data_IF_254320116873
#
_entry.id   IF_254320116873
#
_cell.length_a   1.000
_cell.length_b   1.000
_cell.length_c   1.000
_cell.angle_alpha   90.00
_cell.angle_beta   90.00
_cell.angle_gamma   90.00
#
_symmetry.space_group_name_H-M   'P 1'
#
loop_
_entity.id
_entity.type
_entity.pdbx_description
1 polymer ?
#
# COMPACT_ATOMS: atom_id res chain seq x y z
N UNK A 1 -23.49 -46.82 -16.50
CA UNK A 1 -21.50 -47.39 -16.61
C UNK A 1 -20.92 -47.11 -15.37
N UNK A 2 -20.48 -47.91 -14.74
CA UNK A 2 -19.59 -47.44 -13.45
C UNK A 2 -19.13 -46.67 -12.92
N UNK A 3 -19.47 -45.49 -12.29
CA UNK A 3 -19.61 -43.87 -11.73
C UNK A 3 -17.94 -44.14 -11.73
N UNK A 4 -17.13 -44.85 -11.96
CA UNK A 4 -15.70 -44.59 -11.76
C UNK A 4 -15.14 -44.37 -13.21
N UNK A 5 -15.94 -45.11 -14.71
CA UNK A 5 -15.46 -45.30 -15.63
C UNK A 5 -16.20 -43.99 -16.36
N UNK A 6 -16.79 -43.20 -15.78
CA UNK A 6 -17.55 -41.61 -16.14
C UNK A 6 -16.49 -41.35 -15.53
N UNK A 7 -16.14 -40.88 -14.66
CA UNK A 7 -14.66 -40.41 -13.84
C UNK A 7 -13.36 -40.29 -14.67
N UNK A 8 -13.27 -41.16 -14.97
CA UNK A 8 -11.57 -41.43 -15.90
C UNK A 8 -12.15 -41.06 -17.31
N UNK A 9 -13.39 -41.03 -17.72
CA UNK A 9 -13.31 -39.96 -19.08
C UNK A 9 -13.17 -38.68 -18.60
N UNK A 10 -13.78 -37.84 -17.82
CA UNK A 10 -14.19 -36.91 -17.47
C UNK A 10 -12.57 -36.50 -17.19
N UNK A 11 -11.69 -37.03 -16.16
CA UNK A 11 -10.31 -36.84 -16.37
C UNK A 11 -9.56 -36.60 -17.44
N UNK A 12 -9.71 -37.70 -18.15
CA UNK A 12 -8.92 -37.89 -19.77
C UNK A 12 -9.16 -36.20 -20.82
N UNK A 13 -10.36 -35.93 -20.56
CA UNK A 13 -10.97 -35.05 -21.18
C UNK A 13 -10.82 -33.73 -21.02
N UNK A 14 -10.17 -33.55 -19.30
CA UNK A 14 -9.66 -32.47 -18.42
C UNK A 14 -8.24 -32.38 -18.96
N UNK A 15 -7.62 -33.52 -19.00
CA UNK A 15 -6.32 -33.42 -19.41
C UNK A 15 -5.65 -33.00 -20.82
N UNK A 16 -6.54 -33.59 -21.51
CA UNK A 16 -6.53 -32.69 -23.48
C UNK A 16 -6.97 -31.44 -22.82
N UNK A 17 -7.31 -31.02 -22.36
CA UNK A 17 -7.75 -29.07 -22.19
C UNK A 17 -9.10 -28.86 -22.93
N UNK A 18 -9.96 -30.25 -22.56
CA UNK A 18 -11.03 -29.97 -22.87
C UNK A 18 -11.77 -29.96 -21.96
N UNK A 19 -12.85 -28.24 -21.81
CA UNK A 19 -13.87 -28.36 -20.79
C UNK A 19 -15.45 -28.70 -20.79
N UNK A 20 -15.53 -29.30 -20.31
CA UNK A 20 -17.30 -30.21 -21.22
C UNK A 20 -18.22 -30.29 -19.29
N UNK A 21 -18.91 -29.24 -19.35
CA UNK A 21 -19.69 -29.15 -17.76
C UNK A 21 -20.28 -30.57 -17.24
N UNK A 22 -20.70 -31.06 -17.99
CA UNK A 22 -21.34 -32.35 -17.63
C UNK A 22 -20.42 -33.53 -17.39
N UNK A 23 -19.54 -33.72 -18.03
CA UNK A 23 -18.19 -34.50 -17.17
C UNK A 23 -17.66 -34.23 -16.06
N UNK A 24 -17.65 -32.81 -15.85
CA UNK A 24 -17.27 -31.88 -14.69
C UNK A 24 -17.91 -32.23 -13.59
N UNK A 25 -19.41 -31.97 -14.01
CA UNK A 25 -20.64 -32.74 -12.69
C UNK A 25 -19.95 -34.24 -11.88
N UNK A 26 -20.03 -34.65 -12.60
CA UNK A 26 -19.46 -36.36 -12.65
C UNK A 26 -18.58 -36.34 -11.77
N UNK A 27 -17.40 -35.21 -12.17
CA UNK A 27 -16.28 -36.01 -11.64
C UNK A 27 -16.06 -34.51 -10.27
N UNK A 28 -17.01 -34.25 -10.35
CA UNK A 28 -17.22 -33.55 -9.19
C UNK A 28 -17.81 -34.42 -7.72
N UNK A 29 -19.11 -34.96 -8.00
CA UNK A 29 -19.59 -36.09 -7.42
C UNK A 29 -18.76 -37.08 -6.66
N UNK A 30 -17.49 -37.57 -7.89
CA UNK A 30 -16.98 -38.47 -7.33
C UNK A 30 -15.59 -38.13 -6.34
N UNK A 31 -14.96 -37.24 -7.17
CA UNK A 31 -14.32 -36.16 -5.34
C UNK A 31 -14.73 -36.26 -4.38
N UNK A 32 -16.14 -35.15 -4.11
CA UNK A 32 -16.62 -35.44 -3.07
C UNK A 32 -16.99 -36.83 -2.28
N UNK A 33 -17.77 -37.93 -3.28
CA UNK A 33 -18.05 -38.75 -2.49
C UNK A 33 -17.30 -40.09 -2.21
N UNK A 34 -16.45 -40.19 -2.79
CA UNK A 34 -15.45 -41.50 -2.81
C UNK A 34 -13.79 -40.95 -2.52
N UNK A 35 -13.21 -41.30 -1.21
CA UNK A 35 -11.76 -40.50 -1.11
C UNK A 35 -10.90 -41.54 -1.70
N UNK A 36 -11.26 -42.61 -1.88
CA UNK A 36 -10.29 -44.17 -2.72
C UNK A 36 -9.93 -43.31 -3.96
N UNK A 37 -11.15 -42.75 -5.00
CA UNK A 37 -10.88 -42.23 -6.06
C UNK A 37 -9.87 -41.24 -6.26
N UNK A 38 -9.83 -40.12 -5.07
CA UNK A 38 -8.92 -39.07 -4.95
C UNK A 38 -7.46 -39.89 -4.79
N UNK A 39 -7.52 -40.99 -3.83
CA UNK A 39 -6.34 -41.54 -3.72
C UNK A 39 -5.92 -42.14 -4.50
N UNK A 40 -6.48 -42.80 -5.52
CA UNK A 40 -6.02 -43.66 -6.79
C UNK A 40 -6.09 -42.77 -7.88
N UNK A 41 -6.44 -41.94 -7.83
CA UNK A 41 -6.09 -40.62 -8.86
C UNK A 41 -5.88 -39.24 -8.87
N UNK A 42 -5.18 -38.85 -8.10
CA UNK A 42 -4.46 -38.11 -7.35
C UNK A 42 -3.58 -37.31 -8.38
N UNK A 43 -3.11 -37.74 -8.99
CA UNK A 43 -1.48 -37.53 -9.50
C UNK A 43 -1.84 -36.86 -11.25
N UNK A 44 -3.27 -37.46 -11.30
CA UNK A 44 -3.84 -37.00 -13.14
C UNK A 44 -4.87 -35.55 -12.25
N UNK A 45 -5.35 -35.24 -10.87
CA UNK A 45 -5.91 -34.67 -10.52
C UNK A 45 -5.23 -33.16 -9.94
N UNK A 46 -3.80 -33.58 -9.52
CA UNK A 46 -2.75 -32.88 -9.52
C UNK A 46 -2.14 -32.16 -10.58
N UNK A 47 -2.44 -32.76 -11.64
CA UNK A 47 -1.80 -32.15 -13.20
C UNK A 47 -2.76 -31.44 -13.70
N UNK A 48 -4.33 -31.62 -13.75
CA UNK A 48 -5.47 -31.37 -13.79
C UNK A 48 -5.41 -29.83 -13.55
N UNK A 49 -5.13 -29.31 -12.11
CA UNK A 49 -4.70 -28.34 -11.52
C UNK A 49 -3.64 -27.70 -11.59
N UNK A 50 -2.73 -28.21 -12.06
CA UNK A 50 -1.59 -27.29 -12.17
C UNK A 50 -1.73 -26.51 -13.85
N UNK A 51 -2.48 -27.66 -14.89
CA UNK A 51 -2.59 -27.27 -15.89
C UNK A 51 -3.70 -26.46 -16.14
N UNK A 52 -4.61 -26.09 -15.38
CA UNK A 52 -5.47 -25.13 -15.24
C UNK A 52 -5.36 -24.00 -14.95
N UNK A 53 -4.47 -23.51 -13.46
CA UNK A 53 -3.87 -23.08 -12.69
C UNK A 53 -3.65 -21.14 -13.58
N UNK A 54 -2.92 -21.67 -14.91
CA UNK A 54 -2.91 -20.58 -15.49
C UNK A 54 -3.71 -19.93 -16.32
N UNK A 55 -5.11 -20.94 -16.64
CA UNK A 55 -5.83 -20.79 -18.30
C UNK A 55 -7.34 -19.95 -17.73
N UNK A 56 -7.53 -19.91 -16.16
CA UNK A 56 -8.92 -19.61 -15.58
C UNK A 56 -9.22 -18.23 -15.57
N UNK A 57 -8.66 -17.43 -16.23
CA UNK A 57 -9.40 -16.15 -17.35
C UNK A 57 -10.27 -16.05 -18.55
N UNK A 58 -11.29 -16.41 -17.46
CA UNK A 58 -12.88 -16.31 -18.56
C UNK A 58 -14.21 -17.15 -17.71
N UNK A 59 -13.52 -18.47 -17.02
CA UNK A 59 -14.79 -18.95 -17.00
C UNK A 59 -14.81 -19.05 -14.90
N UNK A 60 -15.65 -18.70 -14.25
CA UNK A 60 -16.12 -18.66 -13.48
C UNK A 60 -16.53 -20.21 -12.45
N UNK A 61 -17.25 -20.48 -12.94
CA UNK A 61 -17.53 -22.13 -12.46
C UNK A 61 -16.61 -22.98 -12.32
N UNK A 62 -15.49 -22.88 -13.82
CA UNK A 62 -14.56 -23.84 -13.89
C UNK A 62 -13.51 -23.46 -12.57
N UNK A 63 -12.61 -22.12 -12.43
CA UNK A 63 -12.67 -21.89 -10.94
C UNK A 63 -12.96 -22.27 -9.67
N UNK A 64 -14.00 -22.20 -9.48
CA UNK A 64 -15.28 -22.49 -8.29
C UNK A 64 -14.81 -24.17 -8.13
N UNK A 65 -15.18 -24.82 -9.21
CA UNK A 65 -14.66 -26.38 -9.07
C UNK A 65 -13.20 -26.82 -8.76
N UNK A 66 -12.49 -26.38 -9.92
CA UNK A 66 -11.25 -26.34 -9.32
C UNK A 66 -10.69 -26.21 -8.03
N UNK A 67 -10.83 -25.18 -7.40
CA UNK A 67 -10.45 -24.89 -5.97
C UNK A 67 -11.26 -25.15 -4.70
N UNK A 68 -12.76 -25.47 -5.23
CA UNK A 68 -13.46 -25.54 -3.89
C UNK A 68 -13.52 -26.98 -3.71
N UNK A 69 -13.54 -27.61 -5.35
CA UNK A 69 -14.09 -29.25 -4.73
C UNK A 69 -12.85 -29.84 -5.14
N UNK A 70 -11.92 -29.91 -5.78
CA UNK A 70 -10.91 -30.53 -6.60
C UNK A 70 -9.31 -30.57 -5.57
N UNK A 71 -9.27 -29.19 -5.14
CA UNK A 71 -7.85 -28.67 -4.65
C UNK A 71 -7.91 -29.18 -3.22
N UNK A 72 -9.40 -29.29 -2.50
CA UNK A 72 -9.38 -29.20 -1.31
C UNK A 72 -9.11 -30.40 -0.44
N UNK A 73 -9.48 -31.49 -0.92
CA UNK A 73 -9.11 -33.06 -0.54
C UNK A 73 -7.64 -33.39 -1.14
N UNK A 74 -6.88 -32.83 -1.79
CA UNK A 74 -5.91 -32.92 -2.51
C UNK A 74 -5.10 -32.02 -1.54
N UNK A 75 -5.26 -30.61 -0.61
CA UNK A 75 -4.64 -30.25 0.50
C UNK A 75 -3.87 -31.08 1.72
N UNK A 76 -4.58 -31.88 2.02
CA UNK A 76 -4.41 -32.74 3.02
C UNK A 76 -3.24 -33.90 2.83
N UNK A 77 -3.36 -34.47 1.41
CA UNK A 77 -2.35 -35.05 0.84
C UNK A 77 -1.02 -34.79 0.22
N UNK A 78 -1.39 -33.77 -0.51
CA UNK A 78 -0.31 -33.36 -1.09
C UNK A 78 0.10 -31.69 -1.09
N UNK A 79 0.13 -31.06 0.44
CA UNK A 79 -0.05 -29.63 0.08
C UNK A 79 1.28 -28.77 -0.71
N UNK A 80 2.05 -29.34 -0.73
CA UNK A 80 3.35 -28.66 -1.45
C UNK A 80 2.88 -28.50 -2.81
N UNK A 81 2.45 -29.62 -3.56
CA UNK A 81 2.23 -29.36 -5.14
C UNK A 81 0.92 -28.76 -5.11
N UNK A 82 0.02 -28.46 -4.66
CA UNK A 82 -1.63 -27.56 -4.52
C UNK A 82 -0.82 -26.89 -4.19
N UNK A 83 -0.15 -26.28 -3.03
CA UNK A 83 0.73 -24.83 -3.24
C UNK A 83 1.25 -23.98 -4.74
N UNK A 84 1.91 -24.58 -4.87
CA UNK A 84 2.53 -24.45 -6.43
C UNK A 84 1.87 -23.90 -7.54
N UNK A 85 0.40 -24.36 -7.44
CA UNK A 85 -0.91 -24.65 -8.35
C UNK A 85 -1.64 -23.03 -7.99
N UNK A 86 -1.44 -23.27 -7.01
CA UNK A 86 -2.62 -22.16 -6.11
C UNK A 86 -1.29 -20.47 -6.36
N UNK A 87 -0.60 -21.13 -6.42
CA UNK A 87 0.63 -19.46 -6.41
C UNK A 87 0.71 -18.83 -8.02
N UNK A 88 0.49 -19.80 -8.87
CA UNK A 88 0.06 -20.07 -10.44
C UNK A 88 -0.64 -19.20 -10.37
N UNK A 89 -1.73 -19.99 -10.34
CA UNK A 89 -3.08 -19.02 -10.15
C UNK A 89 -3.55 -17.98 -9.88
N UNK A 90 -2.48 -17.30 -8.84
CA UNK A 90 -2.15 -16.15 -8.32
C UNK A 90 -1.88 -15.06 -9.00
N UNK A 91 -0.37 -15.24 -10.37
CA UNK A 91 -0.17 -14.56 -10.76
C UNK A 91 -0.89 -14.25 -11.99
N UNK A 92 -1.80 -15.13 -12.53
CA UNK A 92 -3.10 -14.91 -13.52
C UNK A 92 -3.90 -13.79 -13.16
N UNK A 93 -4.12 -13.66 -11.73
CA UNK A 93 -4.84 -12.37 -11.35
C UNK A 93 -4.67 -10.83 -11.15
N UNK A 94 -5.77 -10.49 -11.90
CA UNK A 94 -5.32 -8.92 -12.02
C UNK A 94 -5.43 -8.06 -10.51
N UNK A 95 -6.35 -8.46 -9.79
CA UNK A 95 -7.10 -8.07 -8.67
C UNK A 95 -5.93 -8.29 -7.50
N UNK A 96 -5.73 -7.29 -6.63
CA UNK A 96 -5.60 -7.24 -5.33
C UNK A 96 -6.52 -7.77 -3.96
N UNK A 97 -6.00 -8.17 -3.02
CA UNK A 97 -6.76 -9.13 -2.07
C UNK A 97 -7.50 -7.96 -0.82
N UNK A 98 -8.71 -7.77 -0.57
CA UNK A 98 -9.16 -6.95 0.22
C UNK A 98 -9.85 -7.86 1.00
N UNK A 99 -9.72 -7.72 2.56
CA UNK A 99 -10.66 -8.50 3.81
C UNK A 99 -12.29 -8.61 3.58
N UNK A 100 -12.59 -7.52 2.53
CA UNK A 100 -13.90 -7.74 2.39
C UNK A 100 -14.49 -8.22 0.77
N UNK A 101 -13.47 -8.97 0.17
CA UNK A 101 -14.17 -9.79 -0.97
C UNK A 101 -14.60 -10.38 -0.44
N UNK A 102 -15.68 -10.63 -1.05
CA UNK A 102 -16.90 -12.20 -0.66
C UNK A 102 -16.35 -13.30 -1.44
N UNK A 103 -16.08 -14.48 -0.82
CA UNK A 103 -15.56 -15.82 -0.96
C UNK A 103 -15.86 -16.35 -2.53
N UNK A 104 -17.02 -16.19 -2.76
CA UNK A 104 -17.80 -16.19 -4.02
C UNK A 104 -16.94 -15.46 -4.97
N UNK A 105 -16.55 -14.31 -4.89
CA UNK A 105 -15.87 -13.33 -6.14
C UNK A 105 -14.59 -14.34 -6.40
N UNK A 106 -13.82 -15.14 -5.31
CA UNK A 106 -12.13 -15.70 -5.18
C UNK A 106 -12.35 -16.60 -4.40
N UNK A 107 -12.38 -17.59 -5.68
CA UNK A 107 -12.44 -19.05 -4.89
C UNK A 107 -11.24 -19.48 -4.20
N UNK A 108 -10.17 -18.96 -5.15
CA UNK A 108 -8.98 -19.36 -4.21
C UNK A 108 -8.90 -18.99 -2.56
N UNK A 109 -9.23 -17.85 -2.35
CA UNK A 109 -9.29 -17.31 -0.74
C UNK A 109 -9.40 -18.53 0.35
N UNK A 110 -10.40 -19.64 0.14
CA UNK A 110 -11.04 -20.72 1.27
C UNK A 110 -9.43 -21.50 0.88
N UNK A 111 -8.89 -21.70 -0.20
CA UNK A 111 -8.31 -22.29 -0.66
C UNK A 111 -6.43 -22.13 -0.03
N UNK A 112 -6.32 -20.88 -0.34
CA UNK A 112 -4.79 -20.08 0.43
C UNK A 112 -5.29 -20.05 2.03
N UNK A 113 -6.51 -19.67 2.28
CA UNK A 113 -6.50 -20.34 4.05
C UNK A 113 -6.20 -21.74 4.26
N UNK A 114 -6.55 -22.02 3.81
CA UNK A 114 -5.96 -24.02 4.31
C UNK A 114 -4.92 -24.20 4.12
N UNK A 115 -3.85 -23.84 2.81
CA UNK A 115 -2.93 -24.07 2.72
C UNK A 115 -1.93 -23.08 3.82
N UNK A 116 -2.73 -21.84 4.27
CA UNK A 116 -1.91 -21.44 5.37
C UNK A 116 -1.72 -21.92 6.72
N UNK A 117 -2.76 -22.94 7.08
CA UNK A 117 -2.57 -23.72 8.37
C UNK A 117 -1.54 -24.71 7.97
N UNK A 118 -0.83 -25.37 6.54
CA UNK A 118 0.03 -26.15 6.65
C UNK A 118 1.54 -25.30 6.74
N UNK A 119 2.65 -25.88 7.25
CA UNK A 119 3.75 -25.18 8.07
C UNK A 119 4.47 -25.02 6.41
N UNK A 120 4.33 -25.91 5.22
CA UNK A 120 5.41 -26.62 4.18
C UNK A 120 4.86 -25.36 3.58
N UNK A 121 3.47 -25.38 2.99
CA UNK A 121 2.67 -24.41 2.20
C UNK A 121 2.83 -22.67 2.58
N UNK A 122 2.87 -23.08 3.67
CA UNK A 122 3.12 -21.59 4.61
C UNK A 122 4.43 -20.74 3.83
N UNK A 123 5.54 -21.81 4.61
CA UNK A 123 6.79 -21.18 4.02
C UNK A 123 6.81 -20.82 2.55
N UNK A 124 6.21 -21.64 1.92
CA UNK A 124 6.31 -21.60 0.12
C UNK A 124 4.91 -20.15 -0.20
N UNK A 125 4.42 -19.72 0.57
CA UNK A 125 3.34 -19.05 -0.11
C UNK A 125 4.39 -17.71 0.08
N UNK A 126 4.76 -17.65 1.45
CA UNK A 126 5.91 -16.71 1.92
C UNK A 126 6.81 -16.26 1.05
N UNK A 127 7.99 -17.15 0.53
CA UNK A 127 8.65 -17.44 -0.80
C UNK A 127 8.17 -16.86 -2.10
N UNK A 128 6.82 -17.33 -2.13
CA UNK A 128 6.46 -16.62 -4.02
C UNK A 128 6.25 -15.12 -3.37
N UNK A 129 5.28 -14.42 -2.20
CA UNK A 129 5.30 -13.19 -2.30
C UNK A 129 6.28 -12.62 -2.11
N UNK A 130 7.39 -12.49 -1.60
CA UNK A 130 8.62 -12.33 -1.35
C UNK A 130 9.57 -12.02 -2.67
N UNK A 131 9.17 -12.91 -3.71
CA UNK A 131 10.24 -13.17 -4.74
C UNK A 131 9.01 -12.86 -5.98
N UNK A 132 7.92 -12.22 -5.76
CA UNK A 132 6.91 -11.53 -6.78
C UNK A 132 6.27 -13.08 -7.78
N UNK A 133 6.48 -14.25 -7.38
CA UNK A 133 5.98 -15.14 -7.88
C UNK A 133 4.63 -15.33 -8.15
N UNK A 134 3.53 -15.29 -6.98
CA UNK A 134 2.07 -15.33 -7.32
C UNK A 134 1.06 -13.71 -7.88
N UNK A 135 2.55 -12.89 -7.50
CA UNK A 135 1.83 -11.80 -8.31
C UNK A 135 1.34 -10.81 -7.42
N UNK A 136 0.56 -9.82 -7.70
CA UNK A 136 -0.07 -8.53 -6.63
C UNK A 136 -1.00 -9.23 -5.52
N UNK A 137 -1.95 -9.94 -6.34
CA UNK A 137 -3.00 -10.82 -5.03
C UNK A 137 -1.94 -11.85 -3.91
N UNK A 138 -1.43 -12.23 -4.11
CA UNK A 138 -0.21 -13.50 -3.37
C UNK A 138 0.45 -12.46 -2.52
N UNK A 139 0.89 -11.33 -2.74
CA UNK A 139 1.54 -10.44 -2.12
C UNK A 139 0.65 -9.98 -0.83
N UNK A 140 -0.42 -9.49 -1.31
CA UNK A 140 -1.49 -8.46 -0.42
C UNK A 140 -2.06 -9.47 0.36
N UNK A 141 -2.68 -10.27 -0.30
CA UNK A 141 -2.94 -11.69 1.03
C UNK A 141 -2.03 -12.09 1.80
N UNK A 142 -0.87 -11.83 1.73
CA UNK A 142 0.05 -13.12 2.69
C UNK A 142 0.97 -11.44 3.63
N UNK A 143 0.48 -10.84 3.28
CA UNK A 143 0.58 -9.14 4.24
C UNK A 143 -0.17 -8.83 5.36
N UNK A 144 -1.37 -9.01 4.62
CA UNK A 144 -2.77 -9.13 5.37
C UNK A 144 -2.95 -10.52 6.94
N UNK A 145 -1.83 -11.67 6.16
CA UNK A 145 -1.74 -13.05 7.39
C UNK A 145 -0.83 -12.93 7.99
N UNK A 146 0.51 -12.22 7.98
CA UNK A 146 1.18 -12.31 8.53
C UNK A 146 0.89 -11.15 9.62
N UNK A 147 1.06 -11.30 11.03
CA UNK A 147 1.47 -10.78 12.11
C UNK A 147 2.22 -9.20 12.09
N UNK A 148 1.76 -7.88 12.15
CA UNK A 148 2.49 -7.28 12.33
C UNK A 148 3.75 -6.96 12.60
N UNK A 149 4.50 -8.36 13.56
CA UNK A 149 5.71 -8.34 13.51
C UNK A 149 6.73 -8.83 12.91
N UNK A 150 6.24 -9.46 12.18
CA UNK A 150 7.38 -10.94 11.20
C UNK A 150 7.10 -10.07 9.56
N UNK A 151 6.50 -9.09 9.28
CA UNK A 151 6.65 -9.06 7.87
C UNK A 151 8.17 -7.94 7.61
N UNK A 152 9.11 -8.79 6.58
CA UNK A 152 10.27 -8.29 6.59
C UNK A 152 10.44 -7.31 5.59
N UNK A 153 9.27 -6.77 4.66
CA UNK A 153 8.80 -6.15 3.66
C UNK A 153 8.29 -4.66 4.07
N UNK A 154 7.72 -4.79 5.74
CA UNK A 154 7.42 -3.17 5.78
C UNK A 154 8.46 -2.73 6.56
N UNK A 155 9.74 -2.93 7.02
CA UNK A 155 11.04 -2.38 7.16
C UNK A 155 11.70 -1.47 6.44
N UNK A 156 11.61 -2.08 4.86
CA UNK A 156 11.86 -1.12 3.51
C UNK A 156 11.15 -0.19 3.65
N UNK A 157 9.91 -0.46 3.49
CA UNK A 157 8.93 0.96 3.01
C UNK A 157 8.66 1.89 4.03
N UNK A 158 9.12 1.14 5.40
CA UNK A 158 8.97 1.71 6.92
C UNK A 158 10.33 3.06 6.93
N UNK A 159 11.45 2.66 6.17
CA UNK A 159 12.75 3.33 5.71
C UNK A 159 12.67 3.78 4.84
N UNK A 160 12.32 3.35 3.31
CA UNK A 160 12.07 4.81 2.47
C UNK A 160 11.12 6.18 2.73
N UNK A 161 9.93 5.66 3.76
CA UNK A 161 8.91 6.51 4.18
C UNK A 161 9.99 7.65 5.13
N UNK A 162 10.43 7.35 6.06
CA UNK A 162 11.64 8.06 7.52
C UNK A 162 13.15 8.84 6.72
N UNK A 163 13.53 8.26 5.62
CA UNK A 163 14.66 8.60 4.88
C UNK A 163 13.62 9.86 4.06
N UNK A 164 12.49 9.64 3.53
CA UNK A 164 11.67 10.91 2.69
C UNK A 164 11.19 12.01 3.74
N UNK A 165 11.27 11.48 4.92
CA UNK A 165 10.37 12.76 5.88
C UNK A 165 11.76 13.28 6.08
N UNK A 166 13.08 12.99 6.49
CA UNK A 166 14.06 13.45 6.92
C UNK A 166 15.12 14.67 5.69
N UNK A 167 14.64 14.00 4.52
CA UNK A 167 15.11 14.66 3.25
C UNK A 167 13.97 15.81 3.17
N UNK A 168 12.52 15.88 3.79
CA UNK A 168 11.73 16.80 3.30
C UNK A 168 12.64 17.89 4.90
N UNK A 169 12.68 17.82 5.87
CA UNK A 169 13.17 18.58 7.28
C UNK A 169 14.70 18.93 6.53
N UNK A 170 15.66 18.32 6.28
CA UNK A 170 16.84 18.83 6.12
C UNK A 170 16.20 20.20 5.09
N UNK A 171 15.62 19.95 3.64
CA UNK A 171 15.35 21.02 2.76
C UNK A 171 14.63 22.34 3.59
N UNK A 172 13.59 22.36 4.80
CA UNK A 172 12.75 22.56 5.79
C UNK A 172 13.91 23.92 6.74
N UNK A 173 15.11 23.06 6.71
CA UNK A 173 15.87 23.70 7.86
C UNK A 173 16.72 24.66 6.87
N UNK A 174 17.26 24.02 5.66
CA UNK A 174 17.93 24.72 4.71
C UNK A 174 17.29 25.95 4.55
N UNK A 175 15.89 26.17 4.27
CA UNK A 175 15.36 26.91 4.00
C UNK A 175 15.15 28.39 4.61
N UNK A 176 15.25 27.69 6.12
CA UNK A 176 14.82 28.67 7.28
C UNK A 176 16.38 29.07 7.89
N UNK A 177 17.22 28.82 7.31
CA UNK A 177 18.87 28.69 7.51
C UNK A 177 19.10 28.59 9.10
N UNK A 178 18.47 27.47 9.77
CA UNK A 178 18.89 26.75 11.19
C UNK A 178 19.13 24.97 10.46
N UNK A 179 20.21 24.74 11.42
CA UNK A 179 20.82 23.13 12.25
C UNK A 179 20.08 22.89 13.14
N UNK A 180 19.79 21.64 13.07
CA UNK A 180 19.30 21.58 14.33
C UNK A 180 21.08 20.72 15.27
N UNK A 181 20.58 20.83 16.78
CA UNK A 181 22.52 20.41 17.41
C UNK A 181 22.13 18.79 17.00
N UNK A 182 20.98 18.16 17.23
CA UNK A 182 20.19 16.95 17.62
C UNK A 182 18.92 16.46 16.76
N UNK A 183 18.78 15.44 15.72
CA UNK A 183 17.44 14.87 15.15
C UNK A 183 17.31 13.41 15.49
N UNK A 184 16.27 13.31 15.82
CA UNK A 184 15.53 11.72 15.78
C UNK A 184 14.64 11.43 15.33
N UNK A 185 14.58 10.34 14.50
CA UNK A 185 13.38 10.39 13.37
C UNK A 185 12.09 8.91 14.41
N UNK A 186 10.96 9.35 14.56
CA UNK A 186 10.15 8.58 15.49
C UNK A 186 8.83 8.54 14.49
N UNK A 187 8.29 7.89 15.31
CA UNK A 187 6.21 7.55 14.92
C UNK A 187 5.79 8.53 15.21
N UNK A 188 6.10 9.36 16.68
CA UNK A 188 4.40 10.16 17.42
C UNK A 188 5.84 11.21 17.87
N UNK A 189 6.00 12.48 17.69
CA UNK A 189 6.01 13.11 16.58
C UNK A 189 6.92 11.76 15.33
N UNK A 190 6.96 12.35 14.45
CA UNK A 190 7.64 11.59 12.73
C UNK A 190 9.28 12.57 13.02
N UNK A 191 9.35 13.43 13.75
CA UNK A 191 10.32 13.49 14.38
C UNK A 191 10.85 14.80 15.55
N UNK A 192 11.83 14.47 16.22
CA UNK A 192 12.33 15.31 17.51
C UNK A 192 13.61 16.22 16.92
N UNK A 193 13.53 17.42 17.07
CA UNK A 193 14.63 18.06 16.65
C UNK A 193 15.12 18.88 17.71
N UNK A 194 16.57 19.35 18.46
CA UNK A 194 16.62 20.15 19.40
C UNK A 194 17.27 21.42 18.32
N UNK A 195 16.78 22.79 18.47
CA UNK A 195 16.92 23.87 17.87
C UNK A 195 17.22 25.24 18.95
N UNK A 196 18.21 25.91 19.22
CA UNK A 196 18.27 26.43 20.29
C UNK A 196 17.80 26.11 21.74
N UNK A 197 18.21 24.74 21.93
CA UNK A 197 18.60 24.53 23.03
C UNK A 197 16.53 23.84 23.57
N UNK A 198 15.51 24.32 22.73
CA UNK A 198 14.47 23.84 22.62
C UNK A 198 14.06 22.27 22.04
N UNK A 199 13.67 21.31 22.71
CA UNK A 199 13.18 20.15 22.31
C UNK A 199 11.77 20.32 21.18
N UNK A 200 11.60 20.20 19.47
CA UNK A 200 10.44 20.65 18.87
C UNK A 200 10.22 19.26 18.46
N UNK A 201 8.84 18.81 18.85
CA UNK A 201 8.26 17.57 17.61
C UNK A 201 7.99 17.84 16.58
N UNK A 202 8.04 17.10 15.38
CA UNK A 202 7.80 17.81 14.27
C UNK A 202 6.96 16.68 13.44
N UNK A 203 5.73 16.84 12.69
CA UNK A 203 5.29 16.00 11.87
C UNK A 203 5.17 16.83 10.81
N UNK A 204 5.12 15.23 9.97
CA UNK A 204 6.04 15.64 8.74
C UNK A 204 4.69 14.67 7.37
N UNK A 205 4.24 15.92 6.57
CA UNK A 205 2.92 15.14 5.71
C UNK A 205 2.93 15.39 4.28
N UNK A 206 2.87 14.75 3.44
CA UNK A 206 2.80 14.97 2.11
C UNK A 206 1.75 15.29 1.28
N UNK A 207 1.62 16.33 1.03
CA UNK A 207 -0.17 16.58 0.42
C UNK A 207 -0.36 16.16 -1.03
N UNK A 208 -1.40 15.33 -0.95
CA UNK A 208 -1.85 14.39 -2.15
C UNK A 208 -2.91 15.11 -3.17
N UNK A 209 -3.41 16.41 -3.68
CA UNK A 209 -4.38 17.09 -4.01
C UNK A 209 -5.50 16.15 -4.89
N UNK A 210 -5.34 14.12 -5.17
CA UNK A 210 -5.90 13.74 -5.58
C UNK A 210 -6.60 12.52 -4.21
N UNK A 211 -5.98 12.68 -3.19
CA UNK A 211 -6.32 11.67 -1.92
C UNK A 211 -7.74 11.60 -2.00
N UNK A 212 -8.66 10.53 -1.72
CA UNK A 212 -10.06 10.48 -1.36
C UNK A 212 -9.72 10.33 0.20
N UNK A 213 -11.04 10.22 1.07
CA UNK A 213 -11.34 10.24 1.97
C UNK A 213 -10.77 7.95 2.77
N UNK A 214 -10.91 7.57 1.83
CA UNK A 214 -10.62 6.04 1.54
C UNK A 214 -10.23 5.64 0.48
N UNK A 215 -8.64 5.23 0.72
CA UNK A 215 -7.79 4.41 0.07
C UNK A 215 -6.66 5.21 -0.06
N UNK A 216 -6.26 6.00 -0.43
CA UNK A 216 -5.10 6.94 -0.97
C UNK A 216 -5.43 7.69 -1.89
N UNK A 217 -3.74 7.50 -2.86
CA UNK A 217 -4.18 8.76 -3.91
C UNK A 217 -4.10 7.61 -5.37
N UNK A 218 -4.80 7.28 -5.80
CA UNK A 218 -5.05 6.58 -7.14
C UNK A 218 -4.08 7.45 -8.10
N UNK A 219 -3.94 8.95 -8.43
CA UNK A 219 -3.34 8.88 -9.30
C UNK A 219 -1.47 9.05 -8.41
N UNK A 220 -1.19 8.82 -7.52
CA UNK A 220 -0.05 8.49 -6.93
C UNK A 220 0.24 6.72 -7.13
N UNK A 221 -0.71 6.21 -7.03
CA UNK A 221 -0.41 4.78 -7.89
C UNK A 221 -0.29 4.77 -8.87
N UNK A 222 -0.81 5.23 -9.92
CA UNK A 222 -0.70 5.24 -11.39
C UNK A 222 0.91 6.12 -11.85
N UNK A 223 0.97 7.31 -11.16
CA UNK A 223 2.30 7.81 -11.29
C UNK A 223 3.36 6.89 -11.13
N UNK A 224 3.39 6.16 -9.70
CA UNK A 224 4.17 5.30 -9.45
C UNK A 224 4.39 3.94 -10.24
N UNK A 225 3.34 3.80 -10.57
CA UNK A 225 3.29 2.61 -11.86
C UNK A 225 4.13 3.12 -13.35
N UNK A 226 3.81 4.40 -13.79
CA UNK A 226 4.67 4.85 -14.57
C UNK A 226 5.66 4.61 -14.55
N UNK A 227 6.32 5.45 -13.69
CA UNK A 227 7.63 5.51 -13.56
C UNK A 227 8.78 4.29 -12.96
N UNK A 228 8.15 3.15 -12.85
CA UNK A 228 8.34 1.62 -12.75
C UNK A 228 8.68 1.32 -13.72
N UNK A 229 7.70 1.40 -14.61
CA UNK A 229 7.27 1.10 -16.00
C UNK A 229 8.73 2.05 -17.13
N UNK A 230 8.82 2.97 -17.10
CA UNK A 230 9.30 3.82 -18.20
C UNK A 230 10.56 4.56 -17.13
N UNK A 231 11.08 4.15 -16.40
CA UNK A 231 12.21 4.50 -15.37
C UNK A 231 12.11 6.24 -15.06
N UNK A 232 13.42 6.68 -14.94
CA UNK A 232 13.50 8.14 -14.86
C UNK A 232 13.17 9.13 -16.35
N UNK A 233 12.43 8.97 -17.00
CA UNK A 233 12.58 9.30 -18.72
C UNK A 233 10.74 10.26 -18.41
N UNK A 234 11.18 11.51 -18.81
CA UNK A 234 9.46 11.83 -18.88
C UNK A 234 7.91 11.64 -19.05
N UNK A 235 7.40 11.94 -18.70
CA UNK A 235 6.13 11.79 -18.77
C UNK A 235 5.03 12.19 -18.57
N UNK A 236 3.79 12.48 -19.48
CA UNK A 236 2.90 13.37 -19.81
C UNK A 236 1.90 12.76 -18.57
N UNK A 237 1.34 13.29 -17.33
CA UNK A 237 -0.01 13.15 -16.19
C UNK A 237 -0.66 14.16 -16.51
N UNK A 238 -1.66 14.15 -15.97
CA UNK A 238 -2.96 15.20 -15.67
C UNK A 238 -2.99 15.40 -13.88
N UNK A 239 -2.17 16.55 -14.04
CA UNK A 239 -2.43 16.75 -12.12
C UNK A 239 -3.64 17.10 -11.69
N UNK A 240 -4.02 16.81 -10.36
CA UNK A 240 -5.13 17.22 -9.91
C UNK A 240 -4.88 18.18 -8.98
N UNK A 241 -6.27 19.89 -9.65
CA UNK A 241 -5.88 21.04 -9.13
C UNK A 241 -6.55 21.37 -7.79
N UNK A 242 -7.06 19.78 -6.84
CA UNK A 242 -7.57 20.36 -5.56
C UNK A 242 -7.15 20.28 -4.98
N UNK A 243 -6.18 21.08 -4.23
CA UNK A 243 -5.39 21.40 -3.38
C UNK A 243 -5.34 21.87 -2.01
N UNK A 244 -6.78 23.00 -2.02
CA UNK A 244 -7.42 23.00 -1.30
C UNK A 244 -8.11 22.09 -0.58
N UNK A 245 -8.91 21.33 -0.71
CA UNK A 245 -10.02 20.13 0.03
C UNK A 245 -9.04 19.19 0.41
N UNK A 246 -7.91 18.65 -0.29
CA UNK A 246 -7.29 18.24 0.34
C UNK A 246 -6.60 18.19 1.80
N UNK A 247 -5.45 19.87 1.45
CA UNK A 247 -5.06 20.81 2.43
C UNK A 247 -6.12 20.53 3.65
N UNK A 248 -7.29 21.13 3.74
CA UNK A 248 -8.21 21.33 4.83
C UNK A 248 -8.57 19.54 5.26
N UNK A 249 -8.84 18.77 4.58
CA UNK A 249 -8.91 17.13 5.19
C UNK A 249 -7.72 16.69 5.74
N UNK A 250 -6.75 16.88 4.91
CA UNK A 250 -4.96 16.69 5.96
C UNK A 250 -4.68 17.16 6.98
N UNK A 251 -5.12 18.91 7.19
CA UNK A 251 -4.64 20.07 8.38
C UNK A 251 -5.95 19.00 9.34
N UNK A 252 -7.25 19.00 9.49
CA UNK A 252 -7.92 18.35 10.03
C UNK A 252 -7.80 17.11 10.87
N UNK A 253 -7.06 16.30 9.86
CA UNK A 253 -7.10 14.55 10.10
C UNK A 253 -5.16 14.74 11.13
N UNK A 254 -4.20 15.72 10.93
CA UNK A 254 -3.30 15.64 12.06
C UNK A 254 -3.58 16.60 13.37
N UNK A 255 -4.46 17.42 13.47
CA UNK A 255 -5.01 18.27 14.46
C UNK A 255 -5.44 17.38 15.24
N UNK A 256 -6.42 16.45 14.48
CA UNK A 256 -7.21 15.71 15.30
C UNK A 256 -6.00 14.35 16.26
N UNK A 257 -5.38 13.78 15.41
CA UNK A 257 -4.11 13.12 16.01
C UNK A 257 -3.21 14.08 16.95
N UNK A 258 -2.74 14.54 16.52
CA UNK A 258 -1.98 15.68 17.57
C UNK A 258 -2.42 15.96 18.96
N UNK A 259 -3.87 15.53 19.52
CA UNK A 259 -4.63 16.04 20.29
C UNK A 259 -4.37 14.51 21.64
N UNK A 260 -3.99 13.54 20.86
CA UNK A 260 -3.30 12.09 21.44
C UNK A 260 -1.93 11.95 21.64
N UNK A 261 -1.19 13.03 21.71
CA UNK A 261 0.60 13.15 21.70
C UNK A 261 0.79 13.45 22.88
N UNK A 262 1.66 12.81 23.51
CA UNK A 262 2.66 12.89 24.83
C UNK A 262 3.43 14.16 24.90
N UNK A 263 2.97 15.57 25.39
CA UNK A 263 4.00 16.30 25.19
C UNK A 263 5.03 16.68 26.53
N UNK A 264 5.33 15.81 27.24
CA UNK A 264 5.67 15.82 28.28
C UNK A 264 6.99 16.39 27.90
N UNK A 265 8.00 15.99 26.76
CA UNK A 265 9.19 15.70 26.67
C UNK A 265 9.76 16.53 25.51
N UNK A 266 8.65 17.33 25.18
CA UNK A 266 8.14 18.29 23.65
C UNK A 266 8.27 20.11 24.27
N UNK A 267 9.00 20.71 24.16
CA UNK A 267 8.44 22.01 24.06
C UNK A 267 7.52 22.83 23.24
N UNK A 268 7.91 22.07 21.92
CA UNK A 268 6.82 23.10 20.74
C UNK A 268 6.31 21.42 20.14
N UNK A 269 5.41 21.68 19.49
CA UNK A 269 4.83 20.66 18.23
C UNK A 269 4.99 21.59 16.77
N UNK A 270 5.38 21.16 15.92
CA UNK A 270 5.41 21.90 14.63
C UNK A 270 4.78 20.47 13.70
N UNK A 271 3.65 21.39 12.61
CA UNK A 271 3.66 20.38 11.56
C UNK A 271 4.10 20.86 10.07
N UNK A 272 4.46 20.01 9.73
CA UNK A 272 4.87 20.71 7.94
C UNK A 272 4.49 19.69 7.12
N UNK A 273 3.36 20.34 6.23
CA UNK A 273 2.58 20.44 5.22
C UNK A 273 3.60 20.55 3.91
N UNK A 274 3.68 19.23 2.92
CA UNK A 274 4.84 19.39 1.70
C UNK A 274 3.65 19.54 0.55
N UNK A 275 4.06 20.07 -0.26
CA UNK A 275 3.61 19.53 -1.98
C UNK A 275 4.75 19.74 -2.73
N UNK A 276 4.53 19.33 -3.86
CA UNK A 276 5.46 19.18 -4.91
C UNK A 276 7.10 18.65 -4.44
N UNK A 277 6.87 17.87 -3.76
CA UNK A 277 8.31 16.98 -3.16
C UNK A 277 8.71 16.32 -3.94
N UNK A 278 9.83 17.23 -4.84
CA UNK A 278 10.82 16.06 -5.44
C UNK A 278 11.95 16.16 -3.99
N UNK A 279 11.87 15.00 -3.50
CA UNK A 279 12.83 13.81 -4.15
C UNK A 279 12.30 12.56 -4.53
N UNK A 280 10.80 11.65 -4.76
CA UNK A 280 9.93 11.14 -4.88
C UNK A 280 10.19 11.00 -6.52
N UNK A 281 10.51 10.46 -6.99
CA UNK A 281 11.18 9.73 -8.50
C UNK A 281 9.49 9.67 -8.38
N UNK A 282 8.67 9.72 -9.40
CA UNK A 282 7.31 9.35 -9.39
C UNK A 282 5.98 9.78 -8.58
N UNK A 283 6.24 10.66 -7.70
CA UNK A 283 4.99 11.30 -7.14
C UNK A 283 4.94 13.15 -7.21
N UNK A 284 5.82 13.45 -8.29
CA UNK A 284 5.99 15.23 -8.62
C UNK A 284 4.57 15.64 -8.83
N UNK A 285 3.72 14.45 -9.53
CA UNK A 285 2.50 15.12 -10.28
C UNK A 285 1.81 15.07 -9.27
N UNK A 286 1.62 13.76 -8.73
CA UNK A 286 0.56 13.33 -7.53
C UNK A 286 0.38 14.31 -6.28
N UNK A 287 1.68 14.96 -6.45
CA UNK A 287 1.84 16.75 -5.45
C UNK A 287 1.92 17.86 -5.53
N UNK A 288 2.01 17.89 -7.04
CA UNK A 288 1.97 18.95 -7.71
C UNK A 288 1.00 19.88 -6.85
N UNK A 289 1.57 21.19 -6.72
CA UNK A 289 0.80 22.70 -6.62
C UNK A 289 1.02 23.81 -6.85
N UNK A 290 0.52 24.25 -7.27
CA UNK A 290 0.98 25.38 -8.45
C UNK A 290 0.83 26.64 -7.61
N UNK A 291 2.20 27.08 -7.14
CA UNK A 291 2.33 28.44 -6.30
C UNK A 291 2.08 30.12 -6.69
N UNK A 292 1.69 29.81 -7.32
CA UNK A 292 0.96 31.15 -7.85
C UNK A 292 -0.35 30.89 -7.23
N UNK A 293 -1.16 30.06 -7.63
CA UNK A 293 -2.50 29.55 -6.66
C UNK A 293 -2.05 29.58 -5.63
N UNK A 294 -1.44 29.51 -4.99
CA UNK A 294 -1.25 29.42 -3.11
C UNK A 294 -1.10 30.81 -2.78
N UNK A 295 -1.86 31.47 -2.00
CA UNK A 295 -1.50 32.88 -1.05
C UNK A 295 -1.74 32.37 0.49
N UNK A 296 -1.13 33.46 1.38
CA UNK A 296 -1.48 33.11 2.90
C UNK A 296 -2.76 33.56 2.89
N UNK A 297 -3.61 34.50 2.45
CA UNK A 297 -5.11 34.75 2.59
C UNK A 297 -5.19 33.15 2.15
N UNK A 298 -5.46 32.60 1.64
CA UNK A 298 -5.75 31.10 0.51
C UNK A 298 -5.65 30.31 2.02
N UNK A 299 -5.05 30.11 2.39
CA UNK A 299 -4.24 29.19 3.71
C UNK A 299 -4.81 29.37 4.75
N UNK A 300 -4.83 31.14 4.99
CA UNK A 300 -5.50 31.21 6.56
C UNK A 300 -6.95 30.88 5.85
N UNK A 301 -7.71 31.39 5.56
CA UNK A 301 -9.28 30.78 4.40
C UNK A 301 -9.65 29.58 5.27
N UNK A 302 -8.55 28.59 4.69
CA UNK A 302 -8.60 27.25 4.58
C UNK A 302 -8.75 26.71 6.20
N UNK A 303 -7.67 26.77 6.61
CA UNK A 303 -7.20 26.92 7.90
C UNK A 303 -7.33 27.23 9.24
N UNK A 304 -7.08 28.52 9.39
CA UNK A 304 -7.32 29.08 10.41
C UNK A 304 -7.87 28.49 11.88
N UNK A 305 -9.64 28.31 11.74
CA UNK A 305 -9.91 27.94 12.67
C UNK A 305 -9.40 26.43 13.15
N UNK A 306 -9.19 25.64 12.25
CA UNK A 306 -8.59 24.51 12.87
C UNK A 306 -7.59 24.27 13.47
N UNK A 307 -6.54 25.36 13.01
CA UNK A 307 -4.84 25.70 13.09
C UNK A 307 -4.83 25.82 14.61
N UNK A 308 -6.06 27.27 15.24
CA UNK A 308 -5.88 27.70 16.27
C UNK A 308 -6.50 26.73 17.51
N UNK A 309 -7.36 25.87 17.44
CA UNK A 309 -7.56 24.86 18.13
C UNK A 309 -6.85 23.94 18.53
N UNK A 310 -5.96 24.00 17.65
CA UNK A 310 -4.55 22.38 17.28
C UNK A 310 -3.47 22.83 18.61
N UNK A 311 -3.42 22.15 18.18
CA UNK A 311 -1.76 21.36 19.65
C UNK A 311 -0.39 22.07 19.00
N UNK A 312 -0.66 22.65 17.44
CA UNK A 312 0.67 23.12 17.19
C UNK A 312 0.96 24.47 17.16
N UNK A 313 2.05 24.54 17.24
CA UNK A 313 2.86 25.78 17.97
C UNK A 313 2.68 26.89 16.06
N UNK A 314 3.90 25.76 15.37
CA UNK A 314 3.80 26.66 13.96
C UNK A 314 3.46 25.73 12.91
N UNK A 315 3.07 25.74 11.64
CA UNK A 315 2.39 25.36 10.62
C UNK A 315 3.32 25.62 9.76
N UNK A 316 4.14 25.05 9.01
CA UNK A 316 4.85 24.95 7.46
C UNK A 316 3.77 24.61 6.01
N UNK A 317 3.77 25.53 5.23
CA UNK A 317 3.44 24.38 3.77
C UNK A 317 4.33 24.57 3.08
N UNK A 318 4.93 23.73 2.76
CA UNK A 318 6.80 24.39 1.93
C UNK A 318 6.24 23.38 0.28
N UNK A 319 6.05 24.58 -0.41
CA UNK A 319 5.98 24.04 -2.28
C UNK A 319 7.79 23.76 -2.15
N UNK A 320 8.26 22.36 -2.04
CA UNK A 320 9.66 22.41 -2.25
C UNK A 320 10.40 22.56 -3.96
N UNK A 321 9.60 22.43 -5.08
CA UNK A 321 9.89 22.20 -5.65
C UNK A 321 10.13 23.62 -6.63
N UNK A 322 9.30 24.93 -6.17
CA UNK A 322 9.14 26.47 -6.28
C UNK A 322 9.95 27.00 -5.17
N UNK A 323 10.53 26.72 -4.01
CA UNK A 323 11.49 27.34 -3.22
C UNK A 323 10.31 28.30 -2.47
N UNK A 324 8.90 27.97 -2.43
CA UNK A 324 8.00 28.21 -1.03
C UNK A 324 7.65 27.91 -0.13
N UNK A 325 7.85 28.81 1.09
CA UNK A 325 7.55 28.09 2.40
C UNK A 325 6.76 29.43 3.00
N UNK A 326 5.52 28.89 3.33
CA UNK A 326 4.44 29.79 4.30
C UNK A 326 4.47 29.23 5.32
N UNK A 327 4.25 29.79 6.08
CA UNK A 327 4.24 29.99 7.77
C UNK A 327 3.10 30.35 8.70
N UNK A 328 2.46 29.40 9.55
CA UNK A 328 1.43 29.83 10.20
C UNK A 328 2.23 29.68 11.49
N UNK A 329 1.38 30.62 12.79
CA UNK A 329 2.02 30.49 14.03
C UNK A 329 0.64 31.11 15.06
N UNK A 330 0.46 30.07 16.15
CA UNK A 330 -0.27 29.81 16.79
C UNK A 330 -0.73 31.72 17.03
N UNK A 331 -2.34 32.36 17.16
CA UNK A 331 -2.98 33.28 17.06
C UNK A 331 -2.32 34.37 16.46
N UNK A 332 -1.54 33.92 15.09
CA UNK A 332 -1.46 34.92 14.12
C UNK A 332 -1.52 34.25 12.77
N UNK A 333 -1.48 34.45 11.89
CA UNK A 333 -1.77 34.71 10.60
C UNK A 333 -0.72 34.10 9.52
N UNK A 334 -1.18 33.21 8.17
CA UNK A 334 -0.09 32.48 7.60
C UNK A 334 0.85 33.91 6.94
N UNK A 335 1.83 33.77 6.71
CA UNK A 335 2.68 34.70 6.24
C UNK A 335 3.75 33.62 5.21
N UNK A 336 3.91 34.11 4.15
CA UNK A 336 4.89 33.93 3.03
C UNK A 336 6.45 34.17 3.53
N UNK A 337 7.42 32.87 3.52
CA UNK A 337 8.17 33.33 4.16
C UNK A 337 9.24 33.41 3.27
N UNK A 338 10.23 34.23 2.87
CA UNK A 338 11.46 34.70 2.22
C UNK A 338 12.30 34.30 2.80
N UNK A 339 13.47 33.23 1.55
CA UNK A 339 14.59 32.37 2.77
C UNK A 339 15.44 33.29 2.40
N UNK A 340 15.48 33.13 3.96
CA UNK A 340 17.00 34.39 4.26
C UNK A 340 18.56 33.62 3.28
N UNK A 341 18.68 34.59 2.34
CA UNK A 341 19.77 34.81 1.79
C UNK A 341 20.84 34.70 3.09
N UNK A 342 21.93 33.78 3.17
CA UNK A 342 23.16 33.85 3.73
C UNK A 342 23.29 34.88 4.60
N UNK A 343 22.80 35.74 5.51
CA UNK A 343 22.84 36.70 6.13
C UNK A 343 23.99 36.26 7.20
N UNK A 344 25.56 36.37 7.45
CA UNK A 344 26.17 36.25 8.23
C UNK A 344 25.94 36.89 9.29
N UNK A 345 25.56 36.50 10.23
CA UNK A 345 25.33 36.23 12.10
C UNK A 345 24.22 37.03 12.56
N UNK A 346 23.51 36.51 13.28
CA UNK A 346 22.96 36.98 14.45
C UNK A 346 21.73 36.87 14.96
N UNK A 347 20.66 37.10 14.29
CA UNK A 347 19.36 36.66 14.73
C UNK A 347 18.60 36.30 14.86
N UNK A 348 18.58 35.27 15.49
CA UNK A 348 17.14 34.36 15.56
C UNK A 348 16.43 34.52 17.56
N UNK A 349 15.62 35.16 17.23
CA UNK A 349 14.58 35.78 18.45
C UNK A 349 13.33 35.01 18.17
#
# INVERSE_FOLDING_TARGET
MPKKEEGIRALETLLSGYYSPVLFAGLSSLITDSPEFVHEFKDQLLWVLELYAEKLEGDRRLREFLWAKMAKPLVEKEPRRVCLAAIKACKGHPYSFRPDIKPRIFPLVPLLERLWNDPQARELLIEAAQTGQGGFLLLSWVKHKMPTEEAPIQGEARGQKKQQEEGILCCLFDYLGCRPTRMSMGESPDCVAEIAGKRIGIEVTILHPAEKETGGSPLRRQEEETVRRIGLQPYPMWASLDWKRALQRLTKQKVRAASRFNRSSIDKLWLVVVAASAPIWGAAVSTWVPAFDVTAEKLCNLTAGVLEESAYDLVFFYIIMQKKLFRWKKGSSWKEMRQRRNLSTGELA
#
